data_IF_475208178638
#
_entry.id   IF_475208178638
#
_cell.length_a   1.000
_cell.length_b   1.000
_cell.length_c   1.000
_cell.angle_alpha   90.00
_cell.angle_beta   90.00
_cell.angle_gamma   90.00
#
_symmetry.space_group_name_H-M   'P 1'
#
loop_
_entity.id
_entity.type
_entity.pdbx_description
1 polymer ?
#
# COMPACT_ATOMS: atom_id res chain seq x y z
N UNK A 1 -13.68 7.97 7.07
CA UNK A 1 -12.94 8.78 7.65
C UNK A 1 -14.10 9.08 8.49
N UNK A 2 -13.28 8.79 9.75
CA UNK A 2 -14.41 9.64 11.69
C UNK A 2 -13.39 10.55 12.41
N UNK A 3 -13.74 11.53 12.51
CA UNK A 3 -13.07 12.84 13.01
C UNK A 3 -13.28 12.66 14.89
N UNK A 4 -12.47 13.19 15.68
CA UNK A 4 -12.55 13.41 16.69
C UNK A 4 -12.03 14.57 16.87
N UNK A 5 -13.11 15.38 18.10
CA UNK A 5 -12.12 16.68 18.59
C UNK A 5 -12.04 16.45 19.95
N UNK A 6 -12.07 15.90 20.40
CA UNK A 6 -11.35 15.64 22.04
C UNK A 6 -10.75 14.40 22.27
N UNK A 7 -9.57 14.37 21.10
CA UNK A 7 -8.52 13.11 21.70
C UNK A 7 -9.03 12.20 22.07
N UNK A 8 -9.91 11.98 20.99
CA UNK A 8 -10.77 9.86 20.65
C UNK A 8 -11.62 9.41 21.67
N UNK A 9 -11.82 10.69 22.58
CA UNK A 9 -12.76 10.12 23.79
C UNK A 9 -14.50 9.74 22.85
N UNK A 10 -14.70 10.70 21.99
CA UNK A 10 -15.94 10.51 20.82
C UNK A 10 -15.34 10.67 19.31
N UNK A 11 -15.75 10.13 18.81
CA UNK A 11 -16.01 10.13 17.34
C UNK A 11 -17.41 10.56 16.48
N UNK A 12 -17.16 10.98 15.06
CA UNK A 12 -17.90 11.58 13.62
C UNK A 12 -18.44 9.74 13.49
N UNK A 13 -19.55 9.73 13.04
CA UNK A 13 -20.15 8.59 12.35
C UNK A 13 -19.40 8.18 11.11
N UNK A 14 -19.09 7.26 10.27
CA UNK A 14 -17.48 7.11 9.51
C UNK A 14 -18.45 7.31 8.30
N UNK A 15 -17.50 7.98 7.45
CA UNK A 15 -17.81 8.64 6.11
C UNK A 15 -16.96 7.66 5.05
N UNK A 16 -17.43 6.98 3.75
CA UNK A 16 -16.66 6.54 3.10
C UNK A 16 -15.26 7.37 2.54
N UNK A 17 -14.55 6.45 1.72
CA UNK A 17 -13.41 7.78 1.06
C UNK A 17 -12.93 7.23 -0.46
N UNK A 18 -12.13 7.69 -0.99
CA UNK A 18 -11.64 7.59 -1.98
C UNK A 18 -10.57 6.59 -2.01
N UNK A 19 -10.39 6.12 -1.28
CA UNK A 19 -8.80 4.67 -1.54
C UNK A 19 -9.76 3.44 -0.63
N UNK A 20 -10.29 2.15 -1.88
CA UNK A 20 -10.82 1.36 -1.56
C UNK A 20 -10.21 0.39 -1.15
N UNK A 21 -11.09 -0.21 -0.20
CA UNK A 21 -9.78 -1.08 0.70
C UNK A 21 -10.72 -2.40 1.36
N UNK A 22 -10.12 -3.98 0.86
CA UNK A 22 -10.81 -5.31 0.87
C UNK A 22 -11.10 -5.39 2.40
N UNK A 23 -11.21 -4.34 3.55
CA UNK A 23 -11.19 -5.01 4.47
C UNK A 23 -9.87 -5.50 5.40
N UNK A 24 -8.85 -4.74 4.85
CA UNK A 24 -7.34 -5.74 5.38
C UNK A 24 -7.02 -4.13 6.02
N UNK A 25 -5.55 -4.27 6.88
CA UNK A 25 -5.24 -3.48 7.72
C UNK A 25 -4.55 -2.45 6.41
N UNK A 26 -4.69 -1.44 6.96
CA UNK A 26 -3.72 -0.15 6.43
C UNK A 26 -3.54 0.57 7.61
N UNK A 27 -2.32 1.57 7.06
CA UNK A 27 -1.53 2.38 8.09
C UNK A 27 -1.39 3.78 7.30
N UNK A 28 -2.13 4.54 8.21
CA UNK A 28 -1.82 6.32 7.96
C UNK A 28 -0.93 6.70 8.94
N UNK A 29 0.47 7.78 8.37
CA UNK A 29 0.90 8.70 9.37
C UNK A 29 1.02 9.94 8.12
N UNK A 30 1.33 11.00 9.41
CA UNK A 30 1.54 12.26 9.07
C UNK A 30 3.09 12.39 9.13
N UNK A 31 3.24 13.38 7.34
CA UNK A 31 4.81 13.25 7.02
C UNK A 31 5.11 14.55 7.49
N UNK A 32 6.58 14.83 7.61
CA UNK A 32 7.13 16.03 8.23
C UNK A 32 8.48 16.38 6.87
N UNK A 33 8.44 18.07 6.73
CA UNK A 33 7.79 18.85 7.70
C UNK A 33 6.02 19.03 6.91
N UNK A 34 5.76 18.70 5.93
CA UNK A 34 4.94 19.10 4.82
C UNK A 34 3.69 19.04 5.51
N UNK A 35 3.72 18.34 6.40
CA UNK A 35 1.97 17.82 7.07
C UNK A 35 1.42 16.68 6.72
N UNK A 36 1.67 16.87 5.60
CA UNK A 36 0.65 15.57 4.52
C UNK A 36 0.49 14.30 5.28
N UNK A 37 -0.64 13.64 5.38
CA UNK A 37 -0.62 12.11 5.10
C UNK A 37 -0.30 11.07 4.51
N UNK A 38 0.11 10.44 4.73
CA UNK A 38 0.29 9.38 3.63
C UNK A 38 -0.04 7.73 4.36
N UNK A 39 -0.82 7.10 3.44
CA UNK A 39 -1.34 6.02 4.06
C UNK A 39 -1.05 4.59 2.80
N UNK A 40 -0.56 3.96 3.24
CA UNK A 40 0.20 2.41 2.72
C UNK A 40 -1.39 1.28 2.58
N UNK A 41 -2.01 0.73 1.73
CA UNK A 41 -3.26 0.38 1.86
C UNK A 41 -3.65 -0.35 0.64
N UNK A 42 -4.30 -2.36 0.80
CA UNK A 42 -4.35 -2.51 -0.51
C UNK A 42 -5.73 -2.27 -0.83
N UNK A 43 -5.35 -1.76 -2.38
CA UNK A 43 -6.65 -0.94 -3.11
C UNK A 43 -6.98 -1.98 -4.20
N UNK A 44 -8.16 -2.60 -3.20
CA UNK A 44 -8.70 -3.58 -4.09
C UNK A 44 -10.34 -2.80 -3.75
N UNK A 45 -10.99 -2.77 -5.27
CA UNK A 45 -12.44 -2.56 -5.05
C UNK A 45 -13.28 -3.63 -4.54
N UNK A 46 -14.19 -4.16 -3.94
CA UNK A 46 -15.26 -5.27 -4.08
C UNK A 46 -15.43 -5.76 -5.34
N UNK A 47 -14.70 -5.98 -6.22
CA UNK A 47 -14.76 -6.93 -7.27
C UNK A 47 -15.33 -8.36 -7.15
N UNK A 48 -15.65 -8.69 -8.12
CA UNK A 48 -15.98 -10.07 -7.98
C UNK A 48 -15.00 -11.30 -8.44
N UNK A 49 -13.75 -10.61 -8.95
CA UNK A 49 -12.48 -11.49 -9.09
C UNK A 49 -11.94 -11.53 -8.11
N UNK A 50 -11.69 -10.39 -7.00
CA UNK A 50 -11.22 -10.76 -5.71
C UNK A 50 -11.91 -10.73 -4.20
N UNK A 51 -12.59 -10.94 -3.99
CA UNK A 51 -13.15 -10.64 -2.46
C UNK A 51 -12.26 -10.94 -1.49
N UNK A 52 -11.55 -11.39 -1.01
CA UNK A 52 -10.49 -11.63 -0.24
C UNK A 52 -9.14 -11.46 -0.69
N UNK A 53 -8.23 -10.89 -1.71
CA UNK A 53 -7.53 -10.41 -2.27
C UNK A 53 -6.52 -9.30 -0.96
N UNK A 54 -5.20 -9.99 -0.37
CA UNK A 54 -4.63 -9.78 0.11
C UNK A 54 -3.47 -9.08 -0.38
N UNK A 55 -3.45 -8.34 -1.94
CA UNK A 55 -2.51 -8.03 -2.52
C UNK A 55 -2.61 -6.75 -2.89
N UNK A 56 -1.94 -6.27 -4.08
CA UNK A 56 -1.99 -4.77 -4.47
C UNK A 56 -1.55 -3.63 -3.89
N UNK A 57 -0.38 -3.64 -2.86
CA UNK A 57 -0.06 -2.69 -2.27
C UNK A 57 0.30 -1.80 -2.51
N UNK A 58 -1.00 -0.21 -2.02
CA UNK A 58 -0.78 0.98 -2.21
C UNK A 58 0.10 2.06 -1.65
N UNK A 59 1.08 3.11 -2.24
CA UNK A 59 0.86 4.16 -1.08
C UNK A 59 0.14 5.44 -2.22
N UNK A 60 -0.60 6.07 -1.19
CA UNK A 60 -1.86 6.93 -1.19
C UNK A 60 -1.10 8.42 -0.60
N UNK A 61 -1.59 10.00 -0.56
CA UNK A 61 -1.35 10.80 0.01
C UNK A 61 -2.41 11.89 0.04
N UNK A 62 -2.95 12.34 1.27
CA UNK A 62 -3.83 13.27 1.82
C UNK A 62 -2.82 14.75 1.90
N UNK A 63 -3.30 15.61 1.24
CA UNK A 63 -3.07 17.36 1.58
C UNK A 63 -4.07 18.24 2.09
N UNK A 64 -4.86 17.22 2.40
CA UNK A 64 -6.43 18.02 3.32
C UNK A 64 -6.81 17.44 4.51
N UNK A 65 -5.82 16.49 5.10
CA UNK A 65 -6.34 15.85 6.38
C UNK A 65 -7.20 14.67 6.30
N UNK A 66 -7.02 14.25 4.99
CA UNK A 66 -7.92 12.48 4.64
C UNK A 66 -9.14 13.13 4.38
N UNK A 67 -9.62 14.20 3.84
CA UNK A 67 -10.55 14.40 2.94
C UNK A 67 -10.59 13.45 1.51
N UNK A 68 -9.47 13.85 0.51
CA UNK A 68 -9.06 13.48 -0.22
C UNK A 68 -7.85 12.86 -0.37
N UNK A 69 -7.69 11.59 -1.27
CA UNK A 69 -6.26 10.66 -1.27
C UNK A 69 -5.93 10.65 -2.92
N UNK A 70 -4.69 10.48 -3.07
CA UNK A 70 -4.35 10.56 -4.35
C UNK A 70 -3.24 9.48 -4.13
N UNK A 71 -2.88 8.15 -5.30
CA UNK A 71 -2.20 7.25 -5.43
C UNK A 71 -0.61 8.18 -6.16
N UNK A 72 0.52 7.64 -5.11
CA UNK A 72 1.95 8.38 -5.66
C UNK A 72 2.38 7.36 -5.80
N UNK A 73 2.26 5.87 -5.69
CA UNK A 73 3.12 4.73 -5.53
C UNK A 73 2.54 3.19 -5.49
N UNK A 74 2.80 2.37 -6.87
CA UNK A 74 3.41 0.99 -6.59
C UNK A 74 3.89 0.57 -5.47
N UNK A 75 3.72 0.01 -4.31
CA UNK A 75 4.25 -0.48 -3.30
C UNK A 75 4.87 -2.27 -3.82
N UNK A 76 4.20 -2.91 -3.82
CA UNK A 76 3.20 -4.50 -4.62
C UNK A 76 2.85 -4.27 -5.36
N UNK A 77 3.13 -5.31 -6.64
CA UNK A 77 2.57 -5.47 -7.51
C UNK A 77 1.49 -6.74 -8.17
N UNK A 78 2.28 -7.89 -7.32
CA UNK A 78 1.92 -9.04 -7.58
C UNK A 78 0.48 -9.87 -6.93
N UNK A 79 -0.74 -9.79 -7.94
CA UNK A 79 -1.85 -10.32 -7.64
C UNK A 79 -2.04 -11.78 -7.95
N UNK A 80 -0.86 -12.71 -7.94
CA UNK A 80 -1.26 -14.02 -7.81
C UNK A 80 -2.13 -14.48 -7.27
N UNK A 81 -2.35 -15.67 -7.83
CA UNK A 81 -3.66 -16.87 -6.76
C UNK A 81 -2.77 -17.27 -5.42
N UNK A 82 -2.74 -16.98 -4.35
CA UNK A 82 -1.92 -17.06 -3.24
C UNK A 82 -0.77 -16.40 -2.86
N UNK A 83 -0.50 -15.48 -3.19
CA UNK A 83 -0.09 -14.30 -2.74
C UNK A 83 -0.80 -13.81 -1.82
N UNK A 84 -0.11 -13.12 -0.43
CA UNK A 84 -0.87 -12.04 0.69
C UNK A 84 0.75 -11.38 1.03
N UNK A 85 -0.11 -10.07 0.71
CA UNK A 85 1.17 -9.03 1.03
C UNK A 85 0.08 -8.18 1.92
N UNK A 86 -0.04 -7.76 2.95
CA UNK A 86 -0.19 -7.26 3.84
C UNK A 86 -0.06 -6.30 5.23
N UNK A 87 -0.97 -5.93 6.14
CA UNK A 87 -0.23 -5.21 7.75
C UNK A 87 0.56 -4.12 7.03
N UNK A 88 0.95 -3.19 6.36
CA UNK A 88 1.41 -2.35 5.91
C UNK A 88 1.99 -1.74 7.27
N UNK A 89 3.26 -1.39 7.53
CA UNK A 89 3.58 0.50 8.73
C UNK A 89 4.46 1.45 7.90
N UNK A 90 3.75 2.15 7.97
CA UNK A 90 4.91 3.35 7.66
C UNK A 90 5.57 4.12 8.39
N UNK A 91 7.05 3.69 8.41
CA UNK A 91 8.10 4.77 9.75
C UNK A 91 8.79 5.60 8.64
N UNK A 92 8.91 6.97 8.97
CA UNK A 92 9.50 8.56 8.38
C UNK A 92 10.72 8.29 9.18
N UNK A 93 11.86 8.22 8.13
CA UNK A 93 13.48 8.60 8.80
C UNK A 93 13.86 9.45 7.83
N UNK A 94 14.23 10.84 8.17
CA UNK A 94 14.48 12.07 7.75
C UNK A 94 13.83 12.00 6.61
N UNK A 95 13.87 12.07 5.50
CA UNK A 95 13.10 12.46 3.83
C UNK A 95 13.32 11.16 3.25
N UNK A 96 12.80 9.69 3.90
CA UNK A 96 12.49 8.31 3.80
C UNK A 96 11.10 8.35 3.89
N UNK A 97 10.19 7.64 3.12
CA UNK A 97 8.89 6.96 4.21
C UNK A 97 9.55 5.61 3.93
N UNK A 98 9.76 4.77 5.10
CA UNK A 98 9.82 3.30 4.96
C UNK A 98 8.44 2.41 4.70
N UNK A 99 7.89 1.78 3.83
CA UNK A 99 6.85 0.93 4.14
C UNK A 99 7.32 -0.41 4.08
N UNK A 100 7.08 -1.00 5.85
CA UNK A 100 7.55 -2.21 5.95
C UNK A 100 6.43 -3.30 5.92
N UNK A 101 6.19 -4.36 5.31
CA UNK A 101 5.17 -5.28 5.14
C UNK A 101 4.98 -6.65 4.95
N UNK A 102 4.20 -7.46 5.11
CA UNK A 102 4.20 -9.08 5.31
C UNK A 102 3.87 -9.09 4.29
N UNK A 103 4.56 -10.48 3.57
CA UNK A 103 4.66 -11.21 2.40
C UNK A 103 5.07 -12.27 2.24
N UNK A 104 3.90 -13.46 1.94
CA UNK A 104 3.87 -14.59 1.77
C UNK A 104 3.27 -15.53 0.82
N UNK A 105 2.94 -16.84 0.51
CA UNK A 105 2.50 -17.19 -0.32
C UNK A 105 1.32 -18.25 0.08
N UNK A 106 0.40 -18.69 0.24
CA UNK A 106 -0.40 -19.90 0.76
C UNK A 106 -0.64 -20.59 -0.21
N UNK A 107 -0.03 -21.99 0.50
CA UNK A 107 -0.19 -23.28 -0.71
C UNK A 107 -1.51 -23.61 -0.52
N UNK A 108 -2.25 -23.44 -2.12
CA UNK A 108 -3.87 -23.38 -2.42
C UNK A 108 -3.81 -25.03 -2.69
N UNK A 109 -3.61 -25.64 -1.94
CA UNK A 109 -3.43 -27.57 -2.18
C UNK A 109 -2.65 -28.08 -3.68
N UNK A 110 -1.69 -26.98 -4.22
CA UNK A 110 -1.05 -27.43 -5.23
C UNK A 110 0.45 -28.12 -4.84
N UNK A 111 0.59 -28.25 -3.66
CA UNK A 111 2.07 -28.63 -2.86
C UNK A 111 1.73 -30.38 -3.07
N UNK A 112 0.02 -30.59 -2.66
CA UNK A 112 -0.09 -31.87 -3.15
C UNK A 112 0.42 -32.60 -4.10
N UNK A 113 0.34 -32.64 -5.38
CA UNK A 113 0.07 -33.03 -6.28
C UNK A 113 1.08 -32.61 -8.04
N UNK A 114 1.91 -31.87 -7.60
CA UNK A 114 3.42 -31.31 -8.64
C UNK A 114 4.56 -31.03 -8.14
N UNK A 115 5.55 -31.20 -8.45
CA UNK A 115 6.84 -31.19 -7.71
C UNK A 115 7.51 -29.73 -7.20
N UNK A 116 8.03 -30.41 -6.45
CA UNK A 116 8.57 -29.05 -5.26
C UNK A 116 8.84 -27.33 -5.53
N UNK A 117 8.99 -27.21 -6.55
CA UNK A 117 9.28 -26.29 -7.50
C UNK A 117 7.58 -25.30 -7.65
N UNK A 118 6.67 -26.15 -7.48
CA UNK A 118 5.76 -25.39 -7.29
C UNK A 118 4.68 -24.84 -6.01
N UNK A 119 5.54 -25.08 -5.42
CA UNK A 119 5.59 -24.82 -3.82
C UNK A 119 6.23 -23.34 -3.47
N UNK A 120 5.54 -22.28 -3.91
CA UNK A 120 6.12 -20.90 -3.39
C UNK A 120 5.92 -20.78 -2.25
N UNK A 121 5.37 -21.26 -1.09
CA UNK A 121 5.59 -21.35 0.06
C UNK A 121 6.85 -20.35 0.79
N UNK A 122 6.79 -21.21 2.01
CA UNK A 122 7.78 -20.94 3.02
C UNK A 122 9.21 -21.25 1.73
N UNK A 123 9.48 -21.31 0.73
CA UNK A 123 10.37 -21.68 0.26
C UNK A 123 10.67 -20.62 -1.04
N UNK A 124 10.10 -19.75 -1.04
CA UNK A 124 9.94 -18.43 -2.23
C UNK A 124 11.23 -17.50 -0.95
N UNK A 125 12.23 -16.88 -1.75
CA UNK A 125 13.01 -16.34 -1.33
C UNK A 125 12.53 -14.67 -1.21
N UNK A 126 11.10 -14.59 -1.67
CA UNK A 126 10.35 -13.28 -2.40
C UNK A 126 9.41 -13.14 -0.68
N UNK A 127 9.55 -14.21 0.16
CA UNK A 127 8.41 -14.63 1.32
C UNK A 127 9.43 -13.25 2.41
N UNK A 128 8.46 -13.27 3.20
CA UNK A 128 9.10 -12.23 4.63
C UNK A 128 8.21 -11.34 4.97
N UNK A 129 8.84 -10.06 5.62
CA UNK A 129 8.80 -8.85 6.28
C UNK A 129 9.61 -8.06 4.92
N UNK A 130 9.19 -7.74 3.89
CA UNK A 130 10.25 -6.74 3.16
C UNK A 130 9.75 -5.16 3.89
N UNK A 131 11.10 -4.10 2.79
CA UNK A 131 10.78 -2.75 3.37
C UNK A 131 10.89 -2.55 1.64
N UNK A 132 10.15 -2.00 1.62
CA UNK A 132 10.07 -0.70 0.69
C UNK A 132 10.77 0.89 1.34
N UNK A 133 11.35 1.14 0.66
CA UNK A 133 12.07 2.97 0.74
C UNK A 133 11.72 3.83 -0.23
N UNK A 134 10.82 4.88 0.49
CA UNK A 134 10.50 6.07 -0.66
C UNK A 134 10.93 7.14 -0.46
N UNK A 135 11.17 7.85 -1.29
CA UNK A 135 11.97 9.58 -1.25
C UNK A 135 11.03 10.12 -1.39
N UNK A 136 10.67 11.01 0.22
CA UNK A 136 9.76 12.35 0.02
C UNK A 136 9.76 13.60 -0.69
N UNK A 137 11.50 13.62 -0.85
CA UNK A 137 11.79 15.24 -1.93
C UNK A 137 11.04 14.72 -3.22
N UNK A 138 11.20 13.12 -3.78
CA UNK A 138 10.98 12.86 -5.06
C UNK A 138 9.25 12.78 -5.39
N UNK A 139 9.31 12.62 -3.80
CA UNK A 139 7.13 12.52 -3.97
C UNK A 139 6.46 13.85 -4.39
N UNK A 140 7.57 15.12 -3.57
CA UNK A 140 6.96 16.46 -3.63
C UNK A 140 6.76 16.95 -5.27
N UNK A 141 7.63 16.24 -6.13
CA UNK A 141 7.64 16.58 -7.60
C UNK A 141 6.89 16.63 -8.43
N UNK A 142 5.80 15.46 -7.71
CA UNK A 142 4.92 14.57 -8.95
C UNK A 142 3.78 15.50 -8.86
N UNK A 143 3.04 16.06 -10.27
CA UNK A 143 2.03 16.56 -10.63
C UNK A 143 0.81 16.50 -10.15
N UNK A 144 0.52 15.01 -10.09
CA UNK A 144 -0.50 14.77 -9.55
C UNK A 144 -1.02 14.84 -8.32
N UNK A 145 -0.35 15.49 -7.21
CA UNK A 145 -0.57 15.99 -5.96
C UNK A 145 -1.16 17.41 -6.34
N UNK A 146 -1.14 18.12 -7.18
CA UNK A 146 -1.60 19.39 -7.12
C UNK A 146 -2.60 18.87 -7.92
N UNK A 147 -3.23 18.18 -8.77
CA UNK A 147 -4.38 18.31 -9.70
C UNK A 147 -5.65 18.16 -8.75
N UNK A 148 -7.12 18.54 -9.32
CA UNK A 148 -8.06 18.61 -8.58
C UNK A 148 -8.39 16.87 -8.21
N UNK A 149 -9.27 16.35 -6.87
CA UNK A 149 -9.58 15.34 -6.91
C UNK A 149 -10.79 15.10 -8.29
N UNK A 150 -10.34 13.74 -8.45
CA UNK A 150 -11.15 13.23 -9.59
C UNK A 150 -11.07 11.81 -9.34
N UNK A 151 -12.34 11.16 -8.71
CA UNK A 151 -12.27 9.65 -8.44
C UNK A 151 -12.76 8.62 -9.94
N UNK A 152 -12.61 9.59 -10.93
CA UNK A 152 -12.68 8.73 -12.64
C UNK A 152 -11.40 8.70 -13.47
N UNK A 153 -10.73 9.41 -12.28
CA UNK A 153 -9.02 9.49 -13.44
C UNK A 153 -8.35 8.36 -12.90
N UNK A 154 -7.76 7.36 -13.96
CA UNK A 154 -7.18 6.55 -14.53
C UNK A 154 -5.43 7.42 -14.56
N UNK A 155 -4.68 6.53 -13.78
CA UNK A 155 -2.92 7.11 -13.81
C UNK A 155 -2.38 7.47 -15.27
N UNK A 156 -2.33 8.23 -15.59
CA UNK A 156 -1.73 8.37 -16.34
C UNK A 156 -0.34 7.68 -17.23
N UNK A 157 -0.32 7.08 -18.70
CA UNK A 157 0.51 5.94 -19.16
C UNK A 157 2.20 6.12 -18.41
N UNK A 158 2.64 7.32 -18.26
CA UNK A 158 3.79 7.97 -17.84
C UNK A 158 4.40 7.69 -16.21
N UNK A 159 3.18 7.34 -15.24
CA UNK A 159 3.59 7.78 -14.09
C UNK A 159 3.88 6.29 -13.30
N UNK A 160 3.34 5.29 -14.90
CA UNK A 160 4.18 3.71 -13.90
C UNK A 160 5.00 3.68 -14.36
N UNK A 161 6.49 4.69 -15.04
CA UNK A 161 7.91 4.90 -14.88
C UNK A 161 8.38 5.41 -13.63
N UNK A 162 7.97 6.94 -13.49
CA UNK A 162 8.25 6.95 -12.13
C UNK A 162 7.85 6.70 -10.92
N UNK A 163 6.96 5.83 -10.95
CA UNK A 163 6.94 5.22 -9.15
C UNK A 163 7.62 3.83 -9.26
N UNK A 164 7.70 3.45 -10.23
CA UNK A 164 9.12 2.13 -10.16
C UNK A 164 10.64 2.76 -9.81
N UNK A 165 10.77 3.95 -10.03
CA UNK A 165 12.04 4.22 -9.99
C UNK A 165 12.21 5.03 -8.18
N UNK A 166 11.63 4.97 -7.55
CA UNK A 166 11.58 5.42 -6.35
C UNK A 166 11.95 4.40 -4.99
N UNK A 167 11.20 3.09 -5.61
CA UNK A 167 10.68 2.17 -4.40
C UNK A 167 12.48 1.25 -4.38
N UNK A 168 13.04 1.16 -3.91
CA UNK A 168 13.89 0.03 -3.47
C UNK A 168 13.77 -0.60 -2.58
N UNK A 169 13.50 -2.17 -3.16
CA UNK A 169 12.98 -3.25 -1.92
C UNK A 169 14.18 -3.88 -1.53
N UNK A 170 14.15 -3.71 -0.13
CA UNK A 170 15.08 -4.97 0.64
C UNK A 170 14.54 -6.14 1.03
N UNK A 171 14.38 -7.26 0.70
CA UNK A 171 13.76 -8.34 1.16
C UNK A 171 14.78 -8.91 2.82
N UNK A 172 14.34 -8.71 4.16
CA UNK A 172 14.74 -9.40 5.03
C UNK A 172 14.78 -10.96 5.41
N UNK A 173 15.38 -11.93 5.46
CA UNK A 173 14.83 -13.30 5.87
C UNK A 173 15.51 -13.23 7.38
N UNK A 174 14.20 -13.67 7.94
CA UNK A 174 14.17 -13.90 9.44
C UNK A 174 14.82 -15.34 9.57
N UNK A 175 16.23 -15.67 9.55
CA UNK A 175 16.55 -17.12 9.86
C UNK A 175 15.52 -18.30 11.02
#
# INVERSE_FOLDING_TARGET
RSVSHNQGRSWSAPESINAPNPNTKFHVTRIQPSGWLAMAFNDHRRNQFCKACRTHLHLAVSKDEGVSWRYVAHVEREEEAGVRIHYPTLLQVDHFLYVVYSRFYLDLGRCKSVKPQACKGLASSNQGIKVAKIDLLLLTTLPQLYLPPDPKRRDPPNMQFLMDHFVHEEAFRIK
#
